data_IF_066925781389
#
_entry.id   IF_066925781389
#
_cell.length_a   1.000
_cell.length_b   1.000
_cell.length_c   1.000
_cell.angle_alpha   90.00
_cell.angle_beta   90.00
_cell.angle_gamma   90.00
#
_symmetry.space_group_name_H-M   'P 1'
#
loop_
_entity.id
_entity.type
_entity.pdbx_description
1 polymer ?
#
# COMPACT_ATOMS: atom_id res chain seq x y z
N UNK A 1 3.82 -7.95 -7.37
CA UNK A 1 5.03 -7.55 -8.42
C UNK A 1 6.03 -7.74 -7.62
N UNK A 2 6.21 -7.11 -6.89
CA UNK A 2 7.59 -6.93 -5.98
C UNK A 2 8.12 -8.41 -5.03
N UNK A 3 6.53 -9.03 -4.30
CA UNK A 3 6.50 -10.28 -4.30
C UNK A 3 6.67 -11.69 -4.86
N UNK A 4 6.63 -11.28 -6.06
CA UNK A 4 6.45 -11.97 -7.33
C UNK A 4 7.95 -12.62 -7.62
N UNK A 5 8.58 -11.17 -7.92
CA UNK A 5 9.82 -11.38 -8.34
C UNK A 5 10.81 -11.74 -7.32
N UNK A 6 10.55 -11.27 -6.06
CA UNK A 6 11.24 -11.40 -4.72
C UNK A 6 11.29 -13.01 -4.29
N UNK A 7 10.20 -13.95 -4.61
CA UNK A 7 9.64 -15.28 -3.70
C UNK A 7 9.38 -15.07 -2.59
N UNK A 8 8.49 -14.07 -2.05
CA UNK A 8 7.88 -13.58 -0.81
C UNK A 8 6.46 -13.35 -0.72
N UNK A 9 6.15 -13.06 0.92
CA UNK A 9 4.76 -12.55 1.03
C UNK A 9 5.26 -11.51 1.32
N UNK A 10 3.80 -10.60 1.91
CA UNK A 10 3.50 -9.83 2.60
C UNK A 10 2.33 -9.79 3.40
N UNK A 11 2.77 -8.81 4.65
CA UNK A 11 1.64 -8.03 5.23
C UNK A 11 1.33 -6.74 5.16
N UNK A 12 0.25 -6.16 5.05
CA UNK A 12 0.13 -4.42 4.80
C UNK A 12 -1.28 -4.51 5.70
N UNK A 13 -0.86 -3.14 6.09
CA UNK A 13 -1.72 -2.70 7.08
C UNK A 13 -2.40 -1.42 6.75
N UNK A 14 -3.50 -1.38 6.13
CA UNK A 14 -3.78 -0.60 4.94
C UNK A 14 -4.78 0.54 5.87
N UNK A 15 -4.77 0.77 7.11
CA UNK A 15 -4.97 2.13 8.26
C UNK A 15 -3.48 2.68 8.36
N UNK A 16 -1.92 2.28 7.61
CA UNK A 16 -0.98 2.96 7.52
C UNK A 16 -0.82 3.78 6.12
N UNK A 17 -1.57 3.00 5.28
CA UNK A 17 -1.45 3.66 4.02
C UNK A 17 -2.05 4.91 4.00
N UNK A 18 -0.81 6.07 3.23
CA UNK A 18 -1.22 7.46 3.40
C UNK A 18 -2.30 7.93 2.69
N UNK A 19 -3.39 8.81 2.87
CA UNK A 19 -4.08 9.18 1.87
C UNK A 19 -4.15 10.88 2.18
N UNK A 20 -4.17 11.65 1.43
CA UNK A 20 -4.56 13.10 1.41
C UNK A 20 -6.05 13.24 1.82
N UNK A 21 -5.66 14.25 2.14
CA UNK A 21 -6.97 14.84 2.71
C UNK A 21 -7.94 15.24 1.61
N UNK A 22 -7.27 16.10 0.51
CA UNK A 22 -8.08 16.18 -0.97
C UNK A 22 -8.84 14.86 -1.05
N UNK A 23 -8.02 13.48 -1.69
CA UNK A 23 -9.03 12.19 -2.07
C UNK A 23 -9.49 12.09 -1.08
N UNK A 24 -9.56 12.25 0.72
CA UNK A 24 -10.65 11.66 1.16
C UNK A 24 -11.54 12.84 1.32
N UNK A 25 -12.06 14.01 0.78
CA UNK A 25 -13.20 14.66 0.84
C UNK A 25 -13.13 14.17 -0.68
N UNK A 26 -12.71 14.01 -1.87
CA UNK A 26 -13.14 13.78 -3.26
C UNK A 26 -14.11 12.50 -3.08
N UNK A 27 -13.43 11.72 -2.28
CA UNK A 27 -14.66 10.20 -2.20
C UNK A 27 -15.60 9.93 -1.30
N UNK A 28 -15.76 11.07 -0.03
CA UNK A 28 -16.92 11.36 0.39
C UNK A 28 -17.89 12.00 -0.40
N UNK A 29 -17.45 12.98 -1.00
CA UNK A 29 -18.87 13.65 -1.89
C UNK A 29 -18.81 12.53 -3.20
N UNK A 30 -17.96 11.51 -3.56
CA UNK A 30 -18.39 10.75 -4.46
C UNK A 30 -19.36 9.69 -3.73
N UNK A 31 -19.30 9.22 -2.61
CA UNK A 31 -19.66 8.06 -1.86
C UNK A 31 -18.61 6.74 -2.14
N UNK A 32 -17.57 7.31 -2.12
CA UNK A 32 -16.60 5.96 -2.11
C UNK A 32 -15.76 6.06 -1.23
N UNK A 33 -15.07 4.43 -1.09
CA UNK A 33 -13.91 4.00 0.20
C UNK A 33 -12.41 4.66 -0.59
N UNK A 34 -12.12 5.79 0.11
CA UNK A 34 -11.23 6.65 0.01
C UNK A 34 -9.66 5.37 -0.13
N UNK A 35 -10.00 4.46 1.03
CA UNK A 35 -9.04 2.97 1.01
C UNK A 35 -8.72 2.43 -0.02
N UNK A 36 -10.19 2.16 -0.75
CA UNK A 36 -9.86 1.27 -1.91
C UNK A 36 -8.94 1.94 -2.93
N UNK A 37 -9.87 3.57 -3.10
CA UNK A 37 -8.63 4.30 -3.95
C UNK A 37 -7.48 4.18 -4.11
N UNK A 38 -7.05 4.30 -2.67
CA UNK A 38 -5.98 4.35 -2.46
C UNK A 38 -4.79 3.35 -2.36
N UNK A 39 -5.21 2.19 -2.93
CA UNK A 39 -4.55 0.25 -2.81
C UNK A 39 -4.77 -0.29 -4.11
N UNK A 40 -6.03 0.43 -4.82
CA UNK A 40 -6.18 -0.03 -6.27
C UNK A 40 -5.89 1.12 -7.13
N UNK A 41 -5.67 1.93 -6.93
CA UNK A 41 -5.25 3.27 -7.86
C UNK A 41 -4.09 3.09 -8.79
N UNK A 42 -4.25 4.18 -9.50
CA UNK A 42 -2.57 4.42 -9.99
C UNK A 42 -2.41 5.51 -10.27
N UNK A 43 -1.12 5.94 -11.15
CA UNK A 43 -0.71 7.18 -11.24
C UNK A 43 -0.13 8.21 -10.26
N UNK A 44 0.00 7.72 -9.24
CA UNK A 44 0.38 8.61 -7.86
C UNK A 44 1.51 8.81 -8.43
N UNK A 45 2.50 8.04 -8.79
CA UNK A 45 4.04 8.00 -9.48
C UNK A 45 5.03 8.03 -7.84
N UNK A 46 4.49 7.75 -6.93
CA UNK A 46 5.10 7.30 -5.58
C UNK A 46 6.22 6.55 -5.53
N UNK A 47 6.95 6.11 -4.98
CA UNK A 47 8.05 5.25 -4.78
C UNK A 47 7.77 4.10 -3.76
N UNK A 48 7.37 2.50 -3.92
CA UNK A 48 7.02 1.48 -3.24
C UNK A 48 8.18 0.78 -2.78
N UNK A 49 8.96 -0.04 -1.64
CA UNK A 49 9.95 -0.41 -1.67
C UNK A 49 10.09 -0.65 -0.31
N UNK A 50 10.95 -1.87 -0.55
CA UNK A 50 11.12 -2.62 1.08
C UNK A 50 12.91 -2.15 1.97
N UNK A 51 12.94 -1.89 3.16
CA UNK A 51 14.31 -1.99 4.06
C UNK A 51 14.35 -2.68 5.05
N UNK A 52 15.47 -2.96 5.37
CA UNK A 52 15.05 -3.80 6.61
C UNK A 52 15.14 -2.50 7.61
N UNK A 53 14.68 -3.22 8.79
CA UNK A 53 14.28 -2.34 9.98
C UNK A 53 16.03 -1.80 11.02
N UNK A 54 17.01 -2.33 10.51
CA UNK A 54 18.44 -1.84 10.72
C UNK A 54 18.63 -0.25 10.33
N UNK A 55 18.21 -0.17 8.17
CA UNK A 55 18.73 0.40 7.38
C UNK A 55 18.06 1.90 8.35
N UNK A 56 16.87 1.98 8.92
CA UNK A 56 16.40 3.12 9.40
C UNK A 56 16.26 4.36 8.21
N UNK A 57 15.33 4.17 7.39
CA UNK A 57 15.27 5.19 6.36
C UNK A 57 14.39 6.26 6.74
N UNK A 58 15.63 7.06 6.85
CA UNK A 58 15.19 8.34 7.82
C UNK A 58 14.54 9.27 6.62
N UNK A 59 12.72 9.68 6.92
CA UNK A 59 12.07 10.99 6.06
C UNK A 59 13.28 12.18 6.26
N UNK A 60 13.66 12.21 7.66
CA UNK A 60 14.31 13.51 8.04
C UNK A 60 15.37 13.71 6.71
N UNK A 61 16.36 12.73 6.86
CA UNK A 61 17.71 13.32 5.94
C UNK A 61 17.38 13.35 4.13
N UNK A 62 15.81 12.42 3.93
CA UNK A 62 15.68 12.69 2.72
C UNK A 62 15.18 14.08 2.10
N UNK A 63 14.39 15.06 3.48
CA UNK A 63 13.54 15.60 2.84
C UNK A 63 11.66 15.25 2.42
N UNK A 64 11.70 13.64 2.47
CA UNK A 64 10.26 13.27 2.32
C UNK A 64 9.69 12.55 2.61
N UNK A 65 8.46 12.71 3.18
CA UNK A 65 7.59 11.71 3.68
C UNK A 65 7.54 10.03 3.39
N UNK A 66 8.21 9.31 4.37
CA UNK A 66 8.49 7.60 4.57
C UNK A 66 7.35 7.20 5.45
N UNK A 67 6.47 6.57 4.86
CA UNK A 67 5.32 5.68 5.86
C UNK A 67 5.88 4.05 5.46
N UNK A 68 5.85 3.50 6.70
CA UNK A 68 6.13 2.15 7.10
C UNK A 68 4.37 1.60 7.28
N UNK A 69 4.25 0.98 6.36
CA UNK A 69 2.62 0.25 5.67
C UNK A 69 2.93 -1.13 5.79
N UNK A 70 3.61 -1.84 6.04
CA UNK A 70 3.72 -3.38 6.12
C UNK A 70 5.17 -3.69 6.22
N UNK A 71 5.51 -5.20 6.92
CA UNK A 71 6.29 -5.70 6.62
C UNK A 71 6.37 -7.20 5.53
N UNK A 72 7.70 -7.38 5.37
CA UNK A 72 7.54 -8.98 3.89
C UNK A 72 7.57 -10.00 4.69
N UNK A 73 6.85 -11.41 4.45
CA UNK A 73 6.72 -12.24 4.76
C UNK A 73 7.40 -13.59 4.16
N UNK A 74 7.62 -14.77 4.77
CA UNK A 74 8.22 -15.50 4.00
C UNK A 74 7.06 -16.04 2.72
N UNK A 75 5.98 -16.11 2.83
CA UNK A 75 4.71 -16.77 2.08
C UNK A 75 3.33 -15.55 2.08
N UNK A 76 2.34 -15.91 1.85
CA UNK A 76 0.99 -15.36 1.42
C UNK A 76 1.73 -13.46 1.64
N UNK A 77 -0.19 -13.17 1.13
CA UNK A 77 -0.46 -11.92 0.86
C UNK A 77 -1.39 -11.25 1.20
N UNK A 78 -1.21 -10.60 2.55
CA UNK A 78 -2.43 -10.11 3.33
C UNK A 78 -2.86 -8.84 3.50
N UNK A 79 -3.95 -8.36 3.34
CA UNK A 79 -4.30 -6.52 3.89
C UNK A 79 -4.71 -7.11 5.29
N UNK A 80 -4.44 -6.25 6.34
CA UNK A 80 -5.18 -5.72 7.33
C UNK A 80 -5.70 -4.71 7.58
N UNK A 81 -7.48 -4.40 8.02
CA UNK A 81 -7.84 -3.35 8.39
C UNK A 81 -7.41 -3.12 9.44
N UNK A 82 -7.83 -1.85 9.93
CA UNK A 82 -8.29 -1.08 11.31
C UNK A 82 -8.67 -1.93 12.12
N UNK A 83 -9.35 -2.88 11.86
CA UNK A 83 -10.17 -3.93 13.05
C UNK A 83 -9.40 -4.78 13.28
N UNK A 84 -8.92 -5.37 12.62
CA UNK A 84 -7.54 -6.60 12.20
C UNK A 84 -8.06 -7.43 11.61
N UNK A 85 -9.08 -7.37 10.77
CA UNK A 85 -9.42 -8.48 9.95
C UNK A 85 -8.35 -8.36 8.85
N UNK A 86 -8.71 -9.98 8.52
CA UNK A 86 -6.76 -10.20 7.15
C UNK A 86 -8.08 -10.66 6.01
N UNK A 87 -7.36 -10.27 5.12
CA UNK A 87 -7.81 -10.25 3.79
C UNK A 87 -6.67 -10.75 3.14
N UNK A 88 -7.26 -11.59 2.00
CA UNK A 88 -5.77 -11.91 0.69
C UNK A 88 -5.86 -10.89 -0.07
N UNK A 89 -4.36 -10.17 -0.53
CA UNK A 89 -4.22 -9.34 -1.34
C UNK A 89 -5.16 -9.88 -2.83
N UNK A 90 -5.95 -9.47 -3.02
CA UNK A 90 -5.95 -9.42 -5.10
C UNK A 90 -5.10 -8.51 -5.42
N UNK A 91 -4.59 -9.15 -7.12
CA UNK A 91 -3.87 -7.79 -8.00
C UNK A 91 -5.09 -7.53 -8.73
N UNK A 92 -5.36 -6.29 -8.03
CA UNK A 92 -6.42 -5.16 -8.46
C UNK A 92 -5.45 -4.08 -8.84
N UNK A 93 -5.69 -4.12 -10.28
CA UNK A 93 -4.66 -2.84 -10.90
C UNK A 93 -4.63 -2.02 -12.26
N UNK A 94 -4.14 -1.59 -12.90
CA UNK A 94 -4.89 -1.41 -14.15
C UNK A 94 -3.70 -1.76 -15.11
N UNK A 95 -4.46 -2.91 -16.25
CA UNK A 95 -3.91 -3.45 -17.25
C UNK A 95 -4.87 -2.96 -18.10
N UNK A 96 -3.64 -2.86 -19.29
CA UNK A 96 -4.04 -1.83 -20.84
C UNK A 96 -4.79 -3.35 -21.57
N UNK A 97 -4.63 -4.25 -21.63
CA UNK A 97 -5.36 -5.39 -22.29
C UNK A 97 -6.03 -6.59 -21.19
N UNK A 98 -7.39 -6.62 -20.54
CA UNK A 98 -7.82 -7.92 -19.84
C UNK A 98 -8.25 -9.20 -21.14
N UNK A 99 -7.08 -9.96 -20.88
CA UNK A 99 -7.08 -11.41 -21.66
C UNK A 99 -8.24 -12.21 -20.66
#
# INVERSE_FOLDING_TARGET
RICDESNVGAKINLDKVPVSDAMKNAAEIMGLDPMHLAVSGGEDYELLFTASEKLGVGSSELGINITCIGEIMEKDRIAVDKTGKKFPMKAEGYQHFEI
#
